data_IF_306080592343
#
_entry.id   IF_306080592343
#
_cell.length_a   1.000
_cell.length_b   1.000
_cell.length_c   1.000
_cell.angle_alpha   90.00
_cell.angle_beta   90.00
_cell.angle_gamma   90.00
#
_symmetry.space_group_name_H-M   'P 1'
#
loop_
_entity.id
_entity.type
_entity.pdbx_description
1 polymer ?
#
# COMPACT_ATOMS: atom_id res chain seq x y z
N UNK A 1 -42.68 -40.45 -51.82
CA UNK A 1 -41.87 -41.65 -51.15
C UNK A 1 -40.49 -41.28 -50.93
N UNK A 2 -40.32 -41.40 -49.62
CA UNK A 2 -38.72 -41.65 -49.26
C UNK A 2 -37.93 -40.00 -49.04
N UNK A 3 -37.91 -39.57 -47.90
CA UNK A 3 -36.97 -38.86 -47.68
C UNK A 3 -35.51 -39.69 -47.38
N UNK A 4 -34.31 -38.93 -47.83
CA UNK A 4 -33.04 -39.57 -47.41
C UNK A 4 -32.25 -38.76 -46.21
N UNK A 5 -32.78 -39.40 -44.94
CA UNK A 5 -31.95 -39.13 -43.77
C UNK A 5 -30.37 -39.03 -43.80
N UNK A 6 -29.32 -37.75 -44.04
CA UNK A 6 -27.98 -38.37 -43.61
C UNK A 6 -27.94 -37.92 -42.70
N UNK A 7 -27.15 -39.52 -41.81
CA UNK A 7 -26.57 -39.45 -40.36
C UNK A 7 -25.82 -38.32 -39.77
N UNK A 8 -25.70 -37.61 -39.21
CA UNK A 8 -24.63 -36.92 -38.32
C UNK A 8 -23.80 -37.77 -37.33
N UNK A 9 -22.25 -37.49 -37.65
CA UNK A 9 -21.66 -38.08 -36.71
C UNK A 9 -21.69 -37.46 -35.27
N UNK A 10 -21.91 -38.38 -34.40
CA UNK A 10 -21.69 -38.34 -33.00
C UNK A 10 -20.50 -38.09 -31.99
N UNK A 11 -20.61 -36.77 -31.58
CA UNK A 11 -18.83 -36.01 -30.83
C UNK A 11 -18.67 -36.96 -29.76
N UNK A 12 -17.35 -37.70 -30.06
CA UNK A 12 -16.70 -38.59 -29.17
C UNK A 12 -16.46 -37.70 -27.91
N UNK A 13 -16.57 -38.45 -27.22
CA UNK A 13 -16.16 -37.93 -25.47
C UNK A 13 -15.31 -38.56 -24.51
N UNK A 14 -14.16 -37.82 -25.22
CA UNK A 14 -12.59 -38.07 -24.73
C UNK A 14 -12.50 -37.52 -23.50
N UNK A 15 -12.72 -38.10 -22.32
CA UNK A 15 -12.61 -37.87 -20.82
C UNK A 15 -10.98 -37.67 -20.33
N UNK A 16 -10.51 -36.94 -20.27
CA UNK A 16 -9.09 -36.76 -20.15
C UNK A 16 -8.99 -37.32 -18.88
N UNK A 17 -8.14 -38.34 -18.10
CA UNK A 17 -7.85 -39.19 -17.21
C UNK A 17 -7.18 -38.20 -16.14
N UNK A 18 -7.54 -38.36 -14.93
CA UNK A 18 -6.78 -37.09 -13.93
C UNK A 18 -5.50 -37.41 -13.46
N UNK A 19 -4.22 -37.28 -13.28
CA UNK A 19 -3.06 -37.51 -13.01
C UNK A 19 -2.91 -37.75 -11.73
N UNK A 20 -2.63 -39.19 -11.30
CA UNK A 20 -2.06 -39.56 -10.07
C UNK A 20 -0.85 -38.65 -9.14
N UNK A 21 -1.04 -38.53 -8.28
CA UNK A 21 -0.28 -37.63 -7.99
C UNK A 21 0.05 -38.72 -6.58
N UNK A 22 1.59 -39.36 -7.73
CA UNK A 22 2.77 -39.71 -6.74
C UNK A 22 3.61 -38.75 -5.87
N UNK A 23 3.66 -38.56 -4.65
CA UNK A 23 4.14 -38.71 -3.67
C UNK A 23 5.71 -38.79 -3.48
N UNK A 24 6.15 -37.64 -3.90
CA UNK A 24 7.66 -37.72 -4.37
C UNK A 24 8.76 -37.40 -2.58
N UNK A 25 9.20 -38.20 -2.36
CA UNK A 25 10.38 -38.36 -0.84
C UNK A 25 11.00 -36.96 -0.68
N UNK A 26 10.73 -35.66 0.37
CA UNK A 26 11.42 -34.69 0.82
C UNK A 26 12.46 -35.20 1.23
N UNK A 27 13.76 -34.39 1.35
CA UNK A 27 14.90 -35.14 2.00
C UNK A 27 15.44 -33.63 2.49
N UNK A 28 15.58 -33.54 3.77
CA UNK A 28 16.14 -32.67 4.64
C UNK A 28 15.82 -31.59 4.91
N UNK A 29 14.37 -31.59 5.48
CA UNK A 29 14.36 -30.41 6.95
C UNK A 29 15.28 -29.88 7.95
N UNK A 30 16.39 -29.16 7.35
CA UNK A 30 17.17 -29.11 8.79
C UNK A 30 16.62 -27.76 9.70
N UNK A 31 16.20 -28.02 10.72
CA UNK A 31 15.68 -27.39 11.71
C UNK A 31 16.43 -26.07 11.48
N UNK A 32 16.29 -24.61 11.31
CA UNK A 32 16.89 -23.48 11.28
C UNK A 32 17.03 -23.21 13.05
N UNK A 33 16.67 -23.89 13.93
CA UNK A 33 17.39 -23.57 15.14
C UNK A 33 18.32 -24.44 15.74
N UNK A 34 18.53 -25.34 14.77
CA UNK A 34 19.73 -26.65 16.19
C UNK A 34 20.81 -25.94 15.95
N UNK A 35 21.04 -25.74 17.77
CA UNK A 35 22.06 -25.21 18.00
C UNK A 35 23.23 -25.87 18.36
N UNK A 36 24.38 -25.43 17.52
CA UNK A 36 25.42 -27.03 18.28
C UNK A 36 25.80 -26.25 19.78
N UNK A 37 25.78 -27.10 20.27
CA UNK A 37 26.23 -26.90 21.93
C UNK A 37 28.02 -26.85 21.84
N UNK A 38 28.38 -27.12 21.00
CA UNK A 38 30.21 -27.16 21.45
C UNK A 38 30.59 -25.61 20.60
N UNK A 39 29.90 -24.79 19.73
CA UNK A 39 29.86 -23.45 19.78
C UNK A 39 29.46 -22.63 20.55
N UNK A 40 28.33 -23.16 20.76
CA UNK A 40 28.07 -22.03 22.00
C UNK A 40 28.77 -22.09 23.00
N UNK A 41 29.58 -23.13 23.77
CA UNK A 41 30.48 -22.98 24.73
C UNK A 41 31.36 -22.19 24.47
N UNK A 42 32.38 -22.30 23.26
CA UNK A 42 33.05 -21.32 22.71
C UNK A 42 32.88 -19.85 22.86
N UNK A 43 31.68 -19.81 22.29
CA UNK A 43 31.64 -17.98 22.43
C UNK A 43 30.97 -17.31 23.59
N UNK A 44 30.33 -18.50 24.41
CA UNK A 44 30.29 -17.97 26.00
C UNK A 44 31.74 -17.71 26.63
N UNK A 45 32.51 -18.71 26.79
CA UNK A 45 33.90 -18.77 27.31
C UNK A 45 34.71 -17.18 26.81
N UNK A 46 34.40 -16.78 25.12
CA UNK A 46 35.20 -15.53 24.87
C UNK A 46 34.16 -14.46 25.09
N UNK A 47 32.88 -14.31 25.49
CA UNK A 47 32.29 -13.18 26.29
C UNK A 47 32.85 -13.03 27.83
N UNK A 48 32.75 -13.80 28.06
CA UNK A 48 32.89 -14.15 29.89
C UNK A 48 34.29 -13.75 30.06
N UNK A 49 35.03 -13.93 29.05
CA UNK A 49 36.69 -13.63 29.20
C UNK A 49 36.76 -12.04 29.29
N UNK A 50 36.23 -11.49 28.19
CA UNK A 50 36.10 -10.17 28.19
C UNK A 50 35.47 -9.28 29.35
N UNK A 51 34.33 -9.64 29.82
CA UNK A 51 33.88 -9.27 31.09
C UNK A 51 34.61 -9.26 32.38
N UNK A 52 35.09 -10.90 32.64
CA UNK A 52 36.03 -10.61 33.82
C UNK A 52 37.66 -9.51 33.17
N UNK A 53 37.47 -8.58 32.50
CA UNK A 53 38.20 -7.98 32.00
C UNK A 53 37.72 -6.75 32.44
N UNK A 54 36.77 -6.51 32.81
CA UNK A 54 35.78 -5.26 32.77
C UNK A 54 35.71 -5.06 34.52
N UNK A 55 36.16 -6.28 34.65
CA UNK A 55 35.90 -5.96 36.55
C UNK A 55 37.45 -5.67 37.76
N UNK A 56 37.93 -5.24 36.92
CA UNK A 56 39.69 -5.05 37.60
C UNK A 56 39.07 -3.66 38.81
N UNK A 57 39.30 -3.33 39.69
CA UNK A 57 39.45 -2.19 40.51
C UNK A 57 40.60 -1.29 40.37
N UNK A 58 40.27 -0.36 39.27
CA UNK A 58 41.79 0.55 39.18
C UNK A 58 42.22 1.28 40.46
N UNK A 59 43.44 1.17 40.71
CA UNK A 59 44.08 2.10 41.85
C UNK A 59 43.78 3.72 41.41
N UNK A 60 43.21 4.03 42.42
CA UNK A 60 43.52 5.60 42.06
C UNK A 60 44.31 6.39 42.30
N UNK A 61 45.01 6.90 41.10
CA UNK A 61 46.26 7.69 41.17
C UNK A 61 45.82 8.96 41.33
N UNK A 62 45.82 9.77 42.53
CA UNK A 62 45.18 11.08 42.42
C UNK A 62 45.97 12.11 41.41
N UNK A 63 45.46 12.61 40.33
CA UNK A 63 46.30 13.79 39.04
C UNK A 63 45.12 14.94 39.18
N UNK A 64 45.98 15.76 39.96
CA UNK A 64 44.71 16.72 39.94
C UNK A 64 44.75 17.69 38.58
N UNK A 65 43.26 17.59 38.30
CA UNK A 65 43.05 19.06 36.98
C UNK A 65 42.13 19.38 37.05
N UNK A 66 41.26 20.05 37.94
CA UNK A 66 40.06 20.40 38.19
C UNK A 66 39.71 21.98 37.38
N UNK A 67 40.38 21.53 36.12
CA UNK A 67 39.50 22.72 35.53
C UNK A 67 39.37 22.58 33.43
N UNK A 68 38.34 22.46 33.90
CA UNK A 68 37.61 22.61 32.07
C UNK A 68 36.09 21.95 31.83
N UNK A 69 35.19 21.69 32.81
CA UNK A 69 33.85 21.12 32.77
C UNK A 69 32.88 21.83 32.56
N UNK A 70 33.07 23.29 32.82
CA UNK A 70 31.86 24.17 32.52
C UNK A 70 31.30 25.00 30.94
N UNK A 71 32.69 24.40 30.33
CA UNK A 71 32.35 25.17 28.76
C UNK A 71 31.69 23.82 27.73
N UNK A 72 32.02 22.48 28.02
CA UNK A 72 31.44 21.60 27.45
C UNK A 72 29.51 21.04 27.60
N UNK A 73 29.88 21.83 28.64
CA UNK A 73 28.04 21.67 28.87
C UNK A 73 27.46 22.98 28.41
N UNK A 74 27.43 23.88 27.66
CA UNK A 74 27.08 24.95 27.07
C UNK A 74 26.96 24.59 25.54
N UNK A 75 28.09 23.88 25.27
CA UNK A 75 28.32 23.59 23.73
C UNK A 75 27.58 22.02 23.56
N UNK A 76 27.04 21.68 23.78
CA UNK A 76 26.10 20.44 23.47
C UNK A 76 24.89 20.49 23.83
N UNK A 77 24.32 21.64 24.52
CA UNK A 77 22.88 21.92 24.27
C UNK A 77 22.32 22.92 22.73
N UNK A 78 23.29 23.64 22.43
CA UNK A 78 23.41 24.55 21.19
C UNK A 78 23.30 23.27 19.64
N UNK A 79 24.34 22.50 19.83
CA UNK A 79 24.31 21.36 18.55
C UNK A 79 22.58 20.61 18.45
N UNK A 80 22.63 20.28 19.77
CA UNK A 80 20.90 19.53 19.63
C UNK A 80 19.81 20.23 19.01
N UNK A 81 19.81 21.65 19.24
CA UNK A 81 18.74 22.75 19.24
C UNK A 81 18.55 23.01 17.30
N UNK A 82 20.10 23.18 17.21
CA UNK A 82 20.35 23.05 15.78
C UNK A 82 19.80 21.93 15.02
N UNK A 83 20.02 20.70 15.52
CA UNK A 83 19.34 19.44 14.62
C UNK A 83 18.54 19.67 14.92
N UNK A 84 17.81 19.68 15.91
CA UNK A 84 16.08 19.34 16.02
C UNK A 84 15.43 20.62 15.21
N UNK A 85 16.10 22.22 15.45
CA UNK A 85 15.36 23.03 13.55
C UNK A 85 15.29 22.40 12.70
N UNK A 86 16.39 21.85 12.48
CA UNK A 86 16.85 21.45 11.19
C UNK A 86 15.53 20.08 10.27
N UNK A 87 15.25 19.30 11.45
CA UNK A 87 14.55 18.09 10.98
C UNK A 87 12.99 19.18 11.52
N UNK A 88 12.39 19.87 12.26
CA UNK A 88 11.52 20.30 12.03
C UNK A 88 11.30 21.14 11.07
N UNK A 89 12.78 22.17 10.78
CA UNK A 89 11.99 22.57 9.38
C UNK A 89 11.89 21.76 8.10
N UNK A 90 12.82 20.37 7.76
CA UNK A 90 12.37 19.59 6.96
C UNK A 90 11.13 19.05 7.13
N UNK A 91 10.68 18.77 8.32
CA UNK A 91 8.89 18.36 8.52
C UNK A 91 8.40 19.20 8.33
N UNK A 92 8.33 20.31 8.29
CA UNK A 92 7.49 21.61 8.35
C UNK A 92 7.23 21.66 6.91
N UNK A 93 8.47 21.89 5.68
CA UNK A 93 8.49 21.76 4.34
C UNK A 93 8.06 20.34 3.70
N UNK A 94 8.07 19.41 4.57
CA UNK A 94 6.69 18.10 3.72
C UNK A 94 5.54 18.39 3.71
N UNK A 95 5.21 19.18 5.15
CA UNK A 95 3.71 19.21 5.41
C UNK A 95 2.92 20.22 4.75
N UNK A 96 4.28 21.62 3.90
CA UNK A 96 3.51 22.72 3.79
C UNK A 96 3.41 22.27 1.93
N UNK A 97 3.84 21.41 0.93
CA UNK A 97 3.90 21.40 -0.17
C UNK A 97 1.92 20.48 -0.48
N UNK A 98 1.38 19.54 0.61
CA UNK A 98 0.39 18.79 0.31
C UNK A 98 -1.07 19.07 1.05
N UNK A 99 -1.10 20.07 0.78
CA UNK A 99 -2.88 20.64 1.66
C UNK A 99 -3.67 21.70 0.37
N UNK A 100 -2.89 21.86 -0.68
CA UNK A 100 -4.12 22.21 -1.96
C UNK A 100 -5.07 20.96 -1.94
N UNK A 101 -6.33 21.56 -2.28
CA UNK A 101 -7.50 21.38 -2.81
C UNK A 101 -8.06 22.13 -3.84
N UNK A 102 -8.55 21.37 -4.86
CA UNK A 102 -9.57 21.69 -5.73
C UNK A 102 -10.63 21.13 -6.07
N UNK A 103 -11.99 21.59 -6.33
CA UNK A 103 -13.03 21.19 -6.48
C UNK A 103 -13.22 20.46 -7.71
N UNK A 104 -13.70 19.15 -8.19
CA UNK A 104 -13.84 18.36 -9.29
C UNK A 104 -15.02 18.19 -8.68
N UNK A 105 -15.70 18.58 -10.21
CA UNK A 105 -17.16 18.00 -10.89
C UNK A 105 -17.37 16.79 -11.72
N UNK A 106 -18.18 15.49 -10.86
CA UNK A 106 -18.13 14.77 -11.49
C UNK A 106 -19.34 14.61 -12.35
N UNK A 107 -19.47 14.73 -13.45
CA UNK A 107 -20.88 14.86 -14.50
C UNK A 107 -20.79 13.10 -15.31
N UNK A 108 -22.19 12.58 -15.35
CA UNK A 108 -22.67 11.64 -16.11
C UNK A 108 -24.04 12.11 -16.63
N UNK A 109 -24.16 11.71 -17.59
CA UNK A 109 -25.39 11.50 -18.38
C UNK A 109 -26.20 10.14 -18.65
N UNK A 110 -26.70 9.68 -17.74
CA UNK A 110 -27.57 8.49 -17.53
C UNK A 110 -29.08 8.74 -17.63
N UNK A 111 -29.82 9.00 -18.07
CA UNK A 111 -31.27 9.68 -18.45
C UNK A 111 -32.36 8.25 -17.65
N UNK A 112 -31.82 7.17 -17.56
CA UNK A 112 -32.75 6.06 -17.52
C UNK A 112 -32.37 5.28 -15.69
N UNK A 113 -31.08 6.23 -15.67
CA UNK A 113 -30.68 5.88 -14.02
C UNK A 113 -31.84 6.18 -12.96
N UNK A 114 -31.73 5.46 -12.06
CA UNK A 114 -32.93 5.91 -10.93
C UNK A 114 -31.22 6.52 -9.56
N UNK A 115 -30.63 5.81 -9.56
CA UNK A 115 -28.95 6.27 -9.12
C UNK A 115 -27.67 6.78 -9.52
N UNK A 116 -26.91 7.42 -8.98
CA UNK A 116 -25.75 7.17 -9.64
C UNK A 116 -24.96 7.54 -8.49
N UNK A 117 -23.38 6.60 -7.97
CA UNK A 117 -22.40 6.82 -6.99
C UNK A 117 -21.25 6.95 -7.54
N UNK A 118 -20.29 7.89 -6.86
CA UNK A 118 -19.27 7.33 -7.57
C UNK A 118 -18.12 6.79 -6.37
N UNK A 119 -17.43 5.72 -7.05
CA UNK A 119 -16.97 5.12 -6.39
C UNK A 119 -15.07 5.40 -6.64
N UNK A 120 -14.34 5.32 -5.79
CA UNK A 120 -13.23 5.77 -6.09
C UNK A 120 -11.94 4.98 -4.75
N UNK A 121 -10.84 4.92 -5.19
CA UNK A 121 -9.52 4.70 -4.20
C UNK A 121 -9.95 5.49 -3.05
N UNK A 122 -10.06 6.71 -3.05
CA UNK A 122 -9.97 7.40 -2.07
C UNK A 122 -11.34 7.51 -1.12
N UNK A 123 -12.61 6.79 -1.19
CA UNK A 123 -13.31 6.27 -0.50
C UNK A 123 -13.58 5.06 -0.48
N UNK A 124 -12.69 4.03 -1.41
CA UNK A 124 -12.06 3.08 -0.60
C UNK A 124 -13.17 2.26 -1.94
N UNK A 125 -13.61 2.56 -2.93
CA UNK A 125 -14.40 2.00 -3.85
C UNK A 125 -16.00 1.39 -3.13
N UNK A 126 -15.99 2.65 -2.07
CA UNK A 126 -17.22 2.45 -1.39
C UNK A 126 -18.76 3.42 -2.27
N UNK A 127 -19.96 2.60 -2.57
CA UNK A 127 -20.99 3.42 -2.97
C UNK A 127 -21.61 4.28 -1.93
N UNK A 128 -21.08 4.41 -0.73
CA UNK A 128 -21.60 5.29 0.69
C UNK A 128 -21.36 6.35 0.02
N UNK A 129 -21.65 7.75 0.57
CA UNK A 129 -21.32 8.81 0.73
C UNK A 129 -21.32 9.42 -0.24
N UNK A 130 -21.17 9.12 -1.61
CA UNK A 130 -20.88 10.13 -2.70
C UNK A 130 -21.95 9.88 -3.89
N UNK A 131 -23.09 9.81 -3.65
CA UNK A 131 -24.17 9.93 -4.25
C UNK A 131 -24.34 11.07 -5.31
N UNK A 132 -24.73 10.61 -6.53
CA UNK A 132 -24.67 12.19 -7.27
C UNK A 132 -25.95 12.59 -7.37
N UNK A 133 -26.50 14.00 -6.97
CA UNK A 133 -27.53 14.89 -7.80
C UNK A 133 -27.74 14.78 -9.15
N UNK A 134 -29.40 14.74 -9.70
CA UNK A 134 -29.76 14.67 -10.80
C UNK A 134 -30.33 16.22 -10.93
N UNK A 135 -29.71 17.14 -11.86
CA UNK A 135 -29.75 18.23 -12.44
C UNK A 135 -31.40 18.29 -13.10
N UNK A 136 -31.83 19.47 -12.72
CA UNK A 136 -33.40 19.14 -13.35
C UNK A 136 -32.97 20.03 -15.13
N UNK A 137 -32.28 20.95 -15.07
CA UNK A 137 -32.08 21.99 -16.15
C UNK A 137 -31.37 20.60 -17.67
N UNK A 138 -30.26 20.17 -16.79
CA UNK A 138 -30.01 19.59 -18.19
C UNK A 138 -29.92 17.94 -18.07
N UNK A 139 -30.56 17.74 -17.02
CA UNK A 139 -30.56 16.11 -17.03
C UNK A 139 -29.78 15.24 -16.56
N UNK A 140 -28.46 15.96 -16.21
CA UNK A 140 -27.34 15.28 -16.09
C UNK A 140 -27.12 14.51 -14.60
N UNK A 141 -26.49 13.74 -14.03
CA UNK A 141 -26.06 13.35 -12.51
C UNK A 141 -24.75 13.85 -12.03
N UNK A 142 -24.88 14.98 -11.07
CA UNK A 142 -23.26 16.09 -10.90
C UNK A 142 -22.80 15.21 -9.66
N UNK A 143 -21.83 15.37 -8.70
CA UNK A 143 -21.06 15.68 -8.04
C UNK A 143 -20.04 16.33 -7.37
N UNK A 144 -19.71 17.33 -6.62
CA UNK A 144 -18.43 18.03 -6.71
C UNK A 144 -17.69 17.53 -5.03
N UNK A 145 -16.73 16.99 -5.85
CA UNK A 145 -15.62 16.62 -4.52
C UNK A 145 -14.23 17.31 -4.63
N UNK A 146 -13.58 17.33 -3.27
CA UNK A 146 -13.01 18.01 -3.14
C UNK A 146 -11.74 17.08 -3.37
N UNK A 147 -10.93 17.39 -4.06
CA UNK A 147 -9.38 16.53 -4.16
C UNK A 147 -8.26 16.75 -3.87
N UNK A 148 -7.39 16.19 -3.52
CA UNK A 148 -5.26 16.75 -3.36
C UNK A 148 -5.41 17.25 -4.56
N UNK A 149 -4.02 18.27 -5.11
CA UNK A 149 -3.59 18.44 -6.28
C UNK A 149 -2.06 17.84 -5.70
N UNK A 150 -1.37 17.33 -6.95
CA UNK A 150 -0.29 16.63 -6.85
C UNK A 150 -0.47 15.16 -6.45
N UNK A 151 -1.45 14.50 -7.05
CA UNK A 151 -2.23 13.22 -6.92
C UNK A 151 -2.95 12.74 -8.15
N UNK A 152 -2.83 11.13 -8.64
CA UNK A 152 -3.90 10.87 -9.50
C UNK A 152 -4.72 9.78 -8.77
N UNK A 153 -5.92 9.96 -8.93
CA UNK A 153 -7.15 8.91 -8.22
C UNK A 153 -7.75 8.55 -9.34
N UNK A 154 -8.34 6.90 -8.80
CA UNK A 154 -9.03 6.07 -9.61
C UNK A 154 -10.29 6.21 -9.43
N UNK A 155 -11.38 5.98 -10.35
CA UNK A 155 -12.89 5.97 -9.66
C UNK A 155 -13.59 5.37 -11.11
N UNK A 156 -15.07 4.83 -10.62
CA UNK A 156 -16.13 5.22 -11.89
C UNK A 156 -17.28 5.04 -11.16
N UNK A 157 -18.32 5.19 -11.79
CA UNK A 157 -19.64 5.52 -11.78
C UNK A 157 -20.64 4.04 -11.06
N UNK A 158 -21.19 4.03 -10.52
CA UNK A 158 -22.21 2.92 -10.19
C UNK A 158 -23.79 3.16 -10.30
N UNK A 159 -24.46 3.37 -11.22
CA UNK A 159 -25.64 3.61 -11.46
C UNK A 159 -26.38 2.36 -11.08
N UNK A 160 -27.40 2.51 -10.44
CA UNK A 160 -28.59 1.82 -9.50
C UNK A 160 -27.84 0.12 -8.93
N UNK A 161 -26.84 0.60 -7.98
CA UNK A 161 -26.06 -0.19 -7.42
C UNK A 161 -25.54 -1.29 -7.71
N UNK A 162 -25.47 -1.34 -9.47
CA UNK A 162 -24.89 -3.00 -10.12
C UNK A 162 -24.21 -2.58 -10.95
N UNK A 163 -24.27 -1.59 -11.94
CA UNK A 163 -24.05 -1.40 -13.12
C UNK A 163 -22.73 0.03 -13.30
N UNK A 164 -21.48 -0.76 -13.57
CA UNK A 164 -20.10 -0.38 -12.83
C UNK A 164 -19.58 0.51 -14.40
N UNK A 165 -19.58 1.59 -14.96
CA UNK A 165 -19.39 2.78 -15.71
C UNK A 165 -18.60 3.68 -15.64
N UNK A 166 -17.30 3.29 -16.40
CA UNK A 166 -16.11 4.48 -16.67
C UNK A 166 -16.40 5.68 -17.08
N UNK A 167 -16.34 6.78 -16.82
CA UNK A 167 -16.39 8.29 -17.16
C UNK A 167 -16.48 8.19 -18.33
N UNK A 168 -16.99 8.47 -19.26
CA UNK A 168 -17.01 8.43 -20.86
C UNK A 168 -16.18 9.49 -21.43
N UNK A 169 -15.77 10.47 -20.32
CA UNK A 169 -15.32 11.78 -20.65
C UNK A 169 -14.18 12.14 -20.13
N UNK A 170 -13.47 10.79 -19.40
CA UNK A 170 -12.28 10.54 -18.45
C UNK A 170 -10.96 10.85 -19.44
N UNK A 171 -9.84 11.65 -19.28
CA UNK A 171 -8.91 11.67 -20.02
C UNK A 171 -8.06 10.65 -20.68
N UNK A 172 -8.06 8.77 -19.61
CA UNK A 172 -8.31 7.96 -19.96
C UNK A 172 -8.80 6.91 -18.80
N UNK A 173 -8.05 5.32 -19.29
CA UNK A 173 -8.64 4.73 -18.50
C UNK A 173 -7.75 3.26 -18.33
N UNK A 174 -7.68 2.34 -17.05
CA UNK A 174 -6.75 1.83 -16.49
C UNK A 174 -7.66 0.32 -16.41
N UNK A 175 -6.72 -0.62 -16.90
CA UNK A 175 -7.86 -2.57 -17.26
C UNK A 175 -7.03 -2.65 -16.05
N UNK A 176 -8.11 -3.43 -15.17
CA UNK A 176 -8.08 -3.95 -13.95
C UNK A 176 -7.69 -5.58 -13.80
N UNK A 177 -7.20 -5.86 -14.33
CA UNK A 177 -6.83 -7.10 -14.74
C UNK A 177 -7.83 -8.22 -14.88
N UNK A 178 -9.41 -7.92 -14.70
CA UNK A 178 -10.33 -9.10 -14.61
C UNK A 178 -11.39 -8.92 -16.05
N UNK A 179 -11.22 -8.05 -17.22
CA UNK A 179 -11.78 -7.79 -18.11
C UNK A 179 -12.27 -6.37 -17.87
N UNK A 180 -12.33 -5.63 -16.39
CA UNK A 180 -13.08 -4.28 -16.50
C UNK A 180 -11.67 -3.51 -16.67
N UNK A 181 -12.68 -1.76 -17.03
CA UNK A 181 -11.80 -0.68 -16.46
C UNK A 181 -12.09 0.25 -15.62
N UNK A 182 -11.30 0.92 -15.44
CA UNK A 182 -11.38 2.40 -14.01
C UNK A 182 -11.03 3.43 -14.88
N UNK A 183 -11.79 4.92 -14.70
CA UNK A 183 -11.48 5.87 -15.22
C UNK A 183 -10.72 6.42 -13.91
N UNK A 184 -9.21 7.29 -14.71
CA UNK A 184 -8.54 8.10 -13.57
C UNK A 184 -8.40 9.44 -14.05
N UNK A 185 -7.97 10.19 -13.06
CA UNK A 185 -7.55 11.91 -13.10
C UNK A 185 -6.45 11.93 -12.38
N UNK A 186 -5.37 12.97 -13.21
CA UNK A 186 -4.72 13.57 -12.48
C UNK A 186 -4.53 15.08 -11.95
N UNK A 187 -4.23 15.18 -10.39
CA UNK A 187 -4.47 16.67 -10.72
C UNK A 187 -3.01 17.66 -9.76
#
# INVERSE_FOLDING_TARGET
MKGTTRPQPEPQNDTPLSPTFQGSHDPVHRDPFHRDPIKARATADIIMAEVRLLDTPRPLHAGRSVLRSRVYRMALGLAAALVIALVSSLVTLGVLKGNETVSIRFVLSAPEAETVTLVADFNGWSPDGHRLTRNEASGEWEILVPLKKGRSYVYNFVIDGEHWLTDPSAAGHIDDGLGGQASYISL
#
